data_IF_202115173890
#
_entry.id   IF_202115173890
#
_cell.length_a   1.000
_cell.length_b   1.000
_cell.length_c   1.000
_cell.angle_alpha   90.00
_cell.angle_beta   90.00
_cell.angle_gamma   90.00
#
_symmetry.space_group_name_H-M   'P 1'
#
loop_
_entity.id
_entity.type
_entity.pdbx_description
1 polymer ?
#
# COMPACT_ATOMS: atom_id res chain seq x y z
N UNK A 1 19.63 -9.96 5.68
CA UNK A 1 18.67 -9.86 6.96
C UNK A 1 17.49 -11.02 6.22
N UNK A 2 16.99 -11.44 7.49
CA UNK A 2 15.50 -12.87 7.24
C UNK A 2 14.32 -11.75 6.68
N UNK A 3 14.58 -11.90 5.44
CA UNK A 3 12.76 -11.89 4.89
C UNK A 3 11.95 -13.01 5.83
N UNK A 4 11.02 -11.83 6.64
CA UNK A 4 9.88 -12.30 7.27
C UNK A 4 9.08 -13.07 6.61
N UNK A 5 8.79 -14.32 6.39
CA UNK A 5 7.74 -14.85 5.46
C UNK A 5 6.91 -14.68 5.65
N UNK A 6 6.55 -13.25 4.52
CA UNK A 6 4.52 -13.03 4.45
C UNK A 6 4.30 -13.86 3.62
N UNK A 7 3.43 -14.92 4.60
CA UNK A 7 2.15 -15.56 3.74
C UNK A 7 0.89 -15.03 3.82
N UNK A 8 0.15 -14.87 3.28
CA UNK A 8 -1.67 -14.93 3.08
C UNK A 8 -2.19 -16.08 3.70
N UNK A 9 -1.62 -16.98 4.00
CA UNK A 9 -2.41 -18.34 4.99
C UNK A 9 -2.07 -18.06 6.17
N UNK A 10 -0.51 -17.31 6.62
CA UNK A 10 -0.51 -17.13 7.95
C UNK A 10 -0.55 -15.97 8.49
N UNK A 11 -1.07 -14.90 7.99
CA UNK A 11 -1.09 -13.51 8.72
C UNK A 11 -2.51 -12.95 7.93
N UNK A 12 -3.12 -12.50 8.78
CA UNK A 12 -4.57 -11.55 8.15
C UNK A 12 -4.33 -9.65 8.00
N UNK A 13 -4.60 -8.91 7.49
CA UNK A 13 -4.59 -7.98 6.99
C UNK A 13 -5.83 -7.32 8.03
N UNK A 14 -4.94 -6.35 9.31
CA UNK A 14 -5.50 -5.82 10.49
C UNK A 14 -5.51 -3.86 9.79
N UNK A 15 -7.03 -3.74 9.49
CA UNK A 15 -6.75 -2.42 9.11
C UNK A 15 -6.80 -1.69 10.27
N UNK A 16 -5.74 -0.43 10.94
CA UNK A 16 -5.61 0.11 11.65
C UNK A 16 -6.36 1.51 11.79
N UNK A 17 -5.84 2.93 10.87
CA UNK A 17 -6.37 3.64 10.88
C UNK A 17 -6.29 4.15 9.54
N UNK A 18 -6.82 5.34 9.40
CA UNK A 18 -6.59 6.23 7.93
C UNK A 18 -5.07 6.58 7.82
N UNK A 19 -4.91 6.57 6.50
CA UNK A 19 -3.41 6.84 6.26
C UNK A 19 -3.58 8.25 5.13
N UNK A 20 -3.20 9.18 5.81
CA UNK A 20 -3.13 10.30 5.11
C UNK A 20 -1.75 10.42 3.64
N UNK A 21 -1.79 11.53 3.22
CA UNK A 21 -0.97 11.96 1.76
C UNK A 21 0.53 11.89 2.27
N UNK A 22 0.83 12.50 3.59
CA UNK A 22 2.31 12.82 3.73
C UNK A 22 2.90 11.35 4.44
N UNK A 23 2.12 11.10 5.38
CA UNK A 23 2.46 9.49 5.61
C UNK A 23 2.72 8.03 4.82
N UNK A 24 1.56 8.64 3.77
CA UNK A 24 1.92 7.71 2.40
C UNK A 24 3.76 8.21 1.54
N UNK A 25 3.70 9.30 1.55
CA UNK A 25 4.89 10.02 1.17
C UNK A 25 5.92 9.30 2.16
N UNK A 26 5.81 9.06 3.23
CA UNK A 26 7.11 9.13 3.55
C UNK A 26 7.36 7.66 3.42
N UNK A 27 6.49 6.53 3.75
CA UNK A 27 6.87 4.61 3.48
C UNK A 27 6.48 4.25 2.37
N UNK A 28 5.91 4.88 1.74
CA UNK A 28 5.59 3.96 0.41
C UNK A 28 6.45 3.98 -0.53
N UNK A 29 6.80 3.29 -1.05
CA UNK A 29 7.71 2.70 -2.79
C UNK A 29 6.90 2.37 -3.70
N UNK A 30 6.15 1.62 -3.85
CA UNK A 30 5.22 1.34 -4.82
C UNK A 30 3.39 1.72 -4.64
N UNK A 31 2.58 2.25 -6.10
CA UNK A 31 1.40 2.04 -5.81
C UNK A 31 0.84 1.29 -6.61
N UNK A 32 -0.27 0.98 -6.59
CA UNK A 32 -1.37 0.31 -7.15
C UNK A 32 -1.93 0.63 -7.97
N UNK A 33 -3.12 1.37 -8.84
CA UNK A 33 -4.26 1.70 -8.81
C UNK A 33 -5.56 0.95 -9.05
N UNK A 34 -6.45 1.46 -9.27
CA UNK A 34 -7.79 0.13 -9.75
C UNK A 34 -7.90 0.28 -11.07
N UNK A 35 -7.43 1.08 -11.92
CA UNK A 35 -6.77 1.00 -13.25
C UNK A 35 -5.30 -0.13 -13.62
N UNK A 36 -5.14 -0.58 -12.60
CA UNK A 36 -3.74 -1.77 -12.81
C UNK A 36 -2.49 -1.55 -12.96
N UNK A 37 -2.24 -0.05 -12.96
CA UNK A 37 -1.14 0.88 -12.65
C UNK A 37 -0.26 0.68 -11.74
N UNK A 38 1.12 0.74 -11.96
CA UNK A 38 1.93 0.88 -10.61
C UNK A 38 2.66 1.59 -11.49
N UNK A 39 2.76 2.13 -9.51
CA UNK A 39 3.56 4.00 -10.20
C UNK A 39 4.30 3.90 -8.95
N UNK A 40 5.80 4.36 -9.15
CA UNK A 40 6.87 4.85 -7.95
C UNK A 40 6.55 5.62 -7.35
N UNK A 41 6.58 5.76 -6.08
CA UNK A 41 6.78 7.03 -5.43
C UNK A 41 8.19 7.82 -5.65
N UNK A 42 8.67 8.96 -5.84
CA UNK A 42 9.39 9.53 -6.14
C UNK A 42 9.86 10.69 -4.77
N UNK A 43 11.33 10.77 -4.69
CA UNK A 43 11.48 11.99 -2.88
C UNK A 43 10.78 13.22 -3.34
N UNK A 44 10.19 13.45 -4.45
CA UNK A 44 9.44 15.11 -4.85
C UNK A 44 8.32 14.68 -4.20
N UNK A 45 7.54 13.76 -3.94
CA UNK A 45 6.09 13.59 -3.72
C UNK A 45 5.36 13.15 -4.64
N UNK A 46 6.16 13.16 -5.84
CA UNK A 46 5.00 12.45 -6.95
C UNK A 46 5.12 10.95 -7.16
N UNK A 47 4.58 10.91 -8.07
CA UNK A 47 4.05 9.27 -8.49
C UNK A 47 5.06 9.43 -10.38
N UNK A 48 5.62 8.06 -10.24
CA UNK A 48 6.30 8.26 -11.74
C UNK A 48 5.49 7.07 -12.37
N UNK A 49 4.97 7.12 -13.53
CA UNK A 49 4.01 5.93 -14.21
C UNK A 49 5.22 5.96 -15.33
N UNK A 50 6.08 4.13 -15.16
CA UNK A 50 6.97 3.90 -16.15
C UNK A 50 6.09 3.46 -17.25
N UNK A 51 5.29 3.51 -17.45
CA UNK A 51 4.76 2.81 -19.26
C UNK A 51 4.80 4.37 -19.63
N UNK A 52 4.62 5.56 -19.39
CA UNK A 52 4.20 6.23 -19.92
C UNK A 52 5.17 7.78 -19.79
N UNK A 53 6.56 7.14 -19.19
CA UNK A 53 7.36 7.56 -18.46
C UNK A 53 7.22 8.90 -18.01
N UNK A 54 6.13 8.83 -17.18
CA UNK A 54 5.72 10.42 -16.77
C UNK A 54 5.39 10.43 -15.14
N UNK A 55 5.85 12.11 -14.81
CA UNK A 55 5.48 12.03 -13.20
C UNK A 55 3.88 13.05 -12.87
N UNK A 56 3.41 12.53 -12.19
CA UNK A 56 1.97 12.71 -11.75
C UNK A 56 2.26 12.49 -10.50
N UNK A 57 1.66 14.07 -9.80
CA UNK A 57 1.26 14.66 -8.40
C UNK A 57 0.68 13.23 -7.61
N UNK A 58 0.93 13.64 -6.66
CA UNK A 58 -0.23 12.09 -5.87
C UNK A 58 -1.22 12.30 -5.42
N UNK A 59 -1.86 13.95 -5.36
CA UNK A 59 -2.64 14.21 -4.89
C UNK A 59 -3.86 14.33 -6.09
N UNK A 60 -3.49 13.95 -7.64
CA UNK A 60 -4.52 13.94 -8.60
C UNK A 60 -4.96 12.23 -8.43
N UNK A 61 -3.77 11.47 -8.13
CA UNK A 61 -3.75 10.14 -8.11
C UNK A 61 -4.35 9.54 -6.81
N UNK A 62 -4.30 10.24 -5.64
CA UNK A 62 -4.68 9.81 -4.20
C UNK A 62 -6.00 8.81 -4.34
N UNK A 63 -7.27 9.42 -4.87
CA UNK A 63 -8.72 8.51 -5.48
C UNK A 63 -8.36 7.62 -5.84
N UNK A 64 -7.54 7.54 -6.76
CA UNK A 64 -7.39 5.93 -7.58
C UNK A 64 -6.50 4.78 -6.99
N UNK A 65 -5.80 5.35 -6.04
CA UNK A 65 -5.16 4.31 -4.80
C UNK A 65 -5.58 3.09 -4.89
N UNK A 66 -5.09 1.96 -4.78
CA UNK A 66 -5.61 0.54 -4.60
C UNK A 66 -4.78 0.05 -3.34
N UNK A 67 -4.01 0.09 -3.44
CA UNK A 67 -2.66 -0.65 -2.16
C UNK A 67 -1.41 0.41 -2.63
N UNK A 68 -0.74 0.42 -1.44
CA UNK A 68 0.52 1.00 -1.30
C UNK A 68 1.36 -0.20 -0.81
N UNK A 69 2.50 -0.21 -1.21
CA UNK A 69 3.42 -1.29 -0.83
C UNK A 69 5.21 -0.45 -0.49
N UNK A 70 5.64 -0.72 0.39
CA UNK A 70 7.03 -0.37 0.95
C UNK A 70 7.95 -0.98 0.19
N UNK A 71 9.26 -0.62 0.61
CA UNK A 71 10.32 -1.04 -0.42
C UNK A 71 10.83 -2.25 -0.26
N UNK A 72 9.75 -3.41 0.55
CA UNK A 72 9.98 -4.64 0.93
C UNK A 72 9.14 -5.10 0.02
N UNK A 73 7.97 -5.07 -1.17
CA UNK A 73 6.90 -4.86 -1.55
C UNK A 73 5.47 -5.64 -0.29
N UNK A 74 5.95 -5.05 0.74
CA UNK A 74 4.82 -5.50 1.69
C UNK A 74 3.61 -4.40 1.88
N UNK A 75 2.44 -4.69 1.82
CA UNK A 75 1.18 -3.72 1.89
C UNK A 75 1.10 -2.88 2.75
N UNK A 76 1.44 -1.70 3.00
CA UNK A 76 1.07 -0.85 4.03
C UNK A 76 -0.51 -0.16 4.14
N UNK A 77 -0.95 -0.01 2.97
CA UNK A 77 -2.09 0.43 2.81
C UNK A 77 -3.08 0.02 1.59
N UNK A 78 -4.41 -0.03 1.87
CA UNK A 78 -5.00 0.09 0.70
C UNK A 78 -6.49 0.67 0.65
N UNK A 79 -7.08 0.71 -0.37
CA UNK A 79 -8.59 1.12 -0.24
C UNK A 79 -9.37 -0.19 -0.67
N UNK A 80 -10.49 -0.55 -0.83
CA UNK A 80 -11.59 -1.34 -1.01
C UNK A 80 -12.18 -0.84 -2.47
N UNK A 81 -12.52 0.27 -2.21
CA UNK A 81 -13.26 0.85 -3.32
C UNK A 81 -12.50 1.95 -3.70
N UNK A 82 -12.79 2.75 -5.28
CA UNK A 82 -12.38 3.93 -5.90
C UNK A 82 -13.13 5.47 -4.41
N UNK A 83 -12.16 6.53 -4.59
CA UNK A 83 -12.69 8.05 -3.83
C UNK A 83 -12.94 6.84 -2.45
N UNK A 84 -12.55 6.12 -1.91
CA UNK A 84 -12.65 5.39 -0.62
C UNK A 84 -11.40 6.20 0.63
N UNK A 85 -11.75 5.82 1.26
CA UNK A 85 -10.52 6.34 2.41
C UNK A 85 -9.45 5.35 2.02
N UNK A 86 -8.19 5.98 2.39
CA UNK A 86 -6.87 4.99 2.28
C UNK A 86 -6.78 4.69 4.10
N UNK A 87 -6.64 3.48 4.00
CA UNK A 87 -6.87 2.19 5.49
C UNK A 87 -5.23 2.03 5.35
N UNK A 88 -4.65 2.72 6.28
CA UNK A 88 -3.05 0.96 6.77
C UNK A 88 -3.47 0.42 7.16
N UNK A 89 -2.60 -0.41 6.96
CA UNK A 89 -3.03 -2.51 7.30
C UNK A 89 -1.84 -2.71 7.67
N UNK A 90 -1.83 -3.38 8.44
CA UNK A 90 -0.57 -4.36 9.20
C UNK A 90 -0.88 -5.53 9.17
N UNK A 91 -0.09 -6.46 8.85
CA UNK A 91 0.01 -8.14 8.84
C UNK A 91 0.26 -8.71 9.83
N UNK A 92 -1.23 -9.17 10.68
CA UNK A 92 -1.23 -10.04 11.90
C UNK A 92 -0.92 -11.34 11.98
N UNK A 93 0.05 -12.06 12.68
CA UNK A 93 -0.04 -13.60 12.67
C UNK A 93 -1.67 -14.17 12.76
N UNK A 94 -2.12 -14.62 12.24
CA UNK A 94 -3.43 -15.52 13.09
C UNK A 94 -2.73 -16.26 13.93
N UNK A 95 -3.26 -16.08 14.91
CA UNK A 95 -3.00 -17.66 16.48
C UNK A 95 -4.12 -18.27 16.02
N UNK A 96 -3.58 -19.34 15.64
CA UNK A 96 -4.27 -20.29 15.86
C UNK A 96 -5.20 -20.70 16.71
N UNK A 97 -6.62 -20.66 16.94
CA UNK A 97 -7.32 -20.78 18.16
C UNK A 97 -6.95 -22.60 18.55
N UNK A 98 -6.29 -22.37 19.35
CA UNK A 98 -6.23 -23.67 19.86
C UNK A 98 -7.75 -24.30 20.46
N UNK A 99 -8.59 -25.15 19.44
CA UNK A 99 -9.52 -25.96 20.06
C UNK A 99 -9.55 -26.29 21.52
N UNK A 100 -9.74 -26.12 22.38
CA UNK A 100 -10.17 -26.71 23.81
C UNK A 100 -10.70 -27.68 23.24
#
# INVERSE_FOLDING_TARGET
>A
MREKEFSKGTHRLKVTKEMDVGTLLNRAHKVSTFDGKNLVVLDNGNLYDQTVRREVPVTNMFRYIKCVRNSDGIIIAKKNKPCATLMQVIFERKTKKKVK
#
